data_IF_452891830754
#
_entry.id   IF_452891830754
#
_cell.length_a   1.000
_cell.length_b   1.000
_cell.length_c   1.000
_cell.angle_alpha   90.00
_cell.angle_beta   90.00
_cell.angle_gamma   90.00
#
_symmetry.space_group_name_H-M   'P 1'
#
loop_
_entity.id
_entity.type
_entity.pdbx_description
1 polymer ?
#
# COMPACT_ATOMS: atom_id res chain seq x y z
N UNK A 1 2.68 -45.72 3.56
CA UNK A 1 3.14 -44.08 3.46
C UNK A 1 3.27 -43.68 2.58
N UNK A 2 3.11 -43.09 1.74
CA UNK A 2 3.38 -42.95 0.27
C UNK A 2 4.74 -42.18 0.21
N UNK A 3 6.29 -42.36 -0.49
CA UNK A 3 7.57 -41.90 -0.70
C UNK A 3 7.17 -40.24 -1.37
N UNK A 4 5.93 -40.79 -1.77
CA UNK A 4 5.45 -39.03 -3.22
C UNK A 4 4.82 -37.89 -2.40
N UNK A 5 4.46 -38.48 -1.31
CA UNK A 5 3.94 -37.28 0.15
C UNK A 5 4.87 -36.21 0.65
N UNK A 6 6.15 -37.49 0.87
CA UNK A 6 7.36 -37.06 1.51
C UNK A 6 8.13 -36.44 0.71
N UNK A 7 8.48 -36.53 -0.61
CA UNK A 7 9.26 -35.62 -1.48
C UNK A 7 8.37 -34.35 -2.07
N UNK A 8 6.91 -34.63 -1.51
CA UNK A 8 6.32 -33.31 -1.88
C UNK A 8 6.11 -32.19 -1.01
N UNK A 9 6.23 -32.47 0.33
CA UNK A 9 6.69 -31.59 1.21
C UNK A 9 7.80 -31.08 1.10
N UNK A 10 9.27 -31.98 1.38
CA UNK A 10 10.39 -31.11 0.98
C UNK A 10 10.64 -30.61 -0.06
N UNK A 11 10.14 -30.67 -1.22
CA UNK A 11 9.78 -29.34 -2.15
C UNK A 11 9.34 -28.10 -1.87
N UNK A 12 7.96 -28.27 -1.07
CA UNK A 12 7.71 -26.90 -0.80
C UNK A 12 8.81 -26.06 0.30
N UNK A 13 9.49 -26.97 1.07
CA UNK A 13 10.23 -26.37 2.05
C UNK A 13 11.38 -25.65 1.40
N UNK A 14 11.93 -26.50 0.49
CA UNK A 14 12.89 -25.51 -0.22
C UNK A 14 12.73 -24.44 -1.38
N UNK A 15 11.60 -24.87 -1.88
CA UNK A 15 10.66 -23.18 -2.25
C UNK A 15 10.75 -22.68 -1.72
N UNK A 16 9.91 -22.39 -0.51
CA UNK A 16 9.76 -21.50 0.21
C UNK A 16 11.08 -21.07 0.97
N UNK A 17 12.18 -21.79 1.16
CA UNK A 17 13.40 -21.29 1.91
C UNK A 17 13.99 -20.06 0.63
N UNK A 18 14.15 -20.86 -0.89
CA UNK A 18 14.69 -19.80 -1.69
C UNK A 18 13.76 -18.85 -2.13
N UNK A 19 12.21 -18.48 -1.95
CA UNK A 19 11.53 -17.32 -1.96
C UNK A 19 12.00 -16.69 -1.22
N UNK A 20 12.11 -17.25 0.15
CA UNK A 20 12.41 -16.25 0.82
C UNK A 20 14.00 -15.34 1.46
N UNK A 21 14.95 -15.99 0.66
CA UNK A 21 16.43 -15.61 0.35
C UNK A 21 15.91 -14.54 -1.15
N UNK A 22 15.54 -15.05 -1.99
CA UNK A 22 14.94 -13.80 -2.67
C UNK A 22 14.49 -12.55 -2.49
N UNK A 23 13.86 -12.68 -1.92
CA UNK A 23 12.72 -11.61 -1.21
C UNK A 23 13.78 -10.90 -0.09
N UNK A 24 14.24 -11.67 0.55
CA UNK A 24 15.32 -10.82 1.57
C UNK A 24 16.52 -10.12 0.75
N UNK A 25 16.93 -10.92 -0.33
CA UNK A 25 18.01 -10.12 -1.19
C UNK A 25 17.44 -8.91 -2.04
N UNK A 26 16.28 -9.10 -2.28
CA UNK A 26 15.54 -7.97 -3.06
C UNK A 26 15.30 -6.85 -2.20
N UNK A 27 14.86 -7.06 -0.85
CA UNK A 27 14.57 -6.01 -0.34
C UNK A 27 16.13 -5.19 0.52
N UNK A 28 16.98 -5.78 0.45
CA UNK A 28 18.33 -5.63 1.39
C UNK A 28 18.96 -4.78 -0.03
N UNK A 29 19.07 -5.13 -1.49
CA UNK A 29 19.41 -3.78 -2.43
C UNK A 29 18.73 -3.21 -2.27
N UNK A 30 17.56 -2.91 -2.35
CA UNK A 30 16.45 -1.73 -2.34
C UNK A 30 16.71 -1.17 -1.11
N UNK A 31 17.51 -1.54 0.49
CA UNK A 31 17.67 -0.16 1.33
C UNK A 31 19.45 -0.43 0.89
N UNK A 32 20.13 -0.81 0.20
CA UNK A 32 21.12 -0.52 -0.23
C UNK A 32 21.16 0.44 -1.26
N UNK A 33 20.17 0.54 -2.06
CA UNK A 33 20.19 1.81 -3.09
C UNK A 33 19.87 2.59 -2.62
N UNK A 34 18.91 2.77 -2.05
CA UNK A 34 17.99 4.19 -1.53
C UNK A 34 18.30 4.68 -0.26
N UNK A 35 17.86 3.39 1.06
CA UNK A 35 18.32 4.29 2.41
C UNK A 35 19.54 4.01 2.80
N UNK A 36 20.38 3.42 2.65
CA UNK A 36 21.93 3.65 2.93
C UNK A 36 22.59 4.60 2.89
N UNK A 37 23.08 5.44 3.67
CA UNK A 37 23.37 6.79 3.33
C UNK A 37 25.33 6.90 2.94
N UNK A 38 25.61 5.36 2.72
CA UNK A 38 26.51 5.30 1.72
C UNK A 38 26.41 4.30 0.61
N UNK A 39 25.12 4.69 -0.08
CA UNK A 39 24.15 3.93 -1.08
C UNK A 39 24.79 4.32 -2.28
N UNK A 40 24.67 3.45 -3.33
CA UNK A 40 25.03 3.83 -4.63
C UNK A 40 24.66 5.17 -5.04
N UNK A 41 23.09 5.72 -4.58
CA UNK A 41 22.93 7.25 -5.07
C UNK A 41 23.26 7.98 -4.27
N UNK A 42 23.64 7.78 -2.81
CA UNK A 42 23.79 8.80 -1.83
C UNK A 42 23.16 9.49 -1.59
N UNK A 43 21.61 9.14 -1.64
CA UNK A 43 20.38 10.36 -1.63
C UNK A 43 20.23 10.07 -0.16
N UNK A 44 19.96 9.18 0.62
CA UNK A 44 19.54 8.47 1.36
C UNK A 44 17.91 8.99 1.75
N UNK A 45 17.52 8.61 0.51
CA UNK A 45 16.02 9.04 0.89
C UNK A 45 14.64 7.66 0.88
N UNK A 46 14.81 7.40 2.50
CA UNK A 46 14.10 5.92 2.67
C UNK A 46 12.60 6.32 2.02
N UNK A 47 11.77 7.76 1.85
CA UNK A 47 10.53 7.75 1.54
C UNK A 47 10.30 7.74 0.14
N UNK A 48 11.36 8.02 -0.45
CA UNK A 48 11.22 8.27 -2.13
C UNK A 48 11.50 6.36 -2.45
N UNK A 49 12.78 5.52 -1.74
CA UNK A 49 12.79 4.31 -2.00
C UNK A 49 11.18 3.58 -1.40
N UNK A 50 10.79 3.46 -1.01
CA UNK A 50 9.06 3.46 0.15
C UNK A 50 8.07 3.44 -0.97
N UNK A 51 7.88 4.68 -1.42
CA UNK A 51 6.95 4.97 -2.38
C UNK A 51 7.44 4.44 -3.96
N UNK A 52 8.55 4.01 -4.82
CA UNK A 52 8.87 2.93 -5.36
C UNK A 52 7.91 1.91 -5.50
N UNK A 53 8.32 1.19 -4.43
CA UNK A 53 8.05 -0.18 -4.23
C UNK A 53 6.13 0.44 -3.92
N UNK A 54 5.80 0.93 -3.35
CA UNK A 54 4.18 0.61 -3.34
C UNK A 54 3.77 1.62 -4.72
N UNK A 55 4.21 2.06 -5.14
CA UNK A 55 3.67 2.21 -6.97
C UNK A 55 4.08 1.03 -7.51
N UNK A 56 5.01 0.17 -7.34
CA UNK A 56 5.29 -0.64 -7.98
C UNK A 56 4.03 -2.35 -7.07
N UNK A 57 3.74 -2.18 -6.36
CA UNK A 57 2.92 -2.77 -5.40
C UNK A 57 1.29 -2.68 -6.13
N UNK A 58 1.35 -1.08 -6.28
CA UNK A 58 0.00 -0.91 -7.11
C UNK A 58 -0.39 -1.07 -7.98
N UNK A 59 0.65 -1.05 -8.88
CA UNK A 59 1.03 -1.68 -10.05
C UNK A 59 0.38 -3.51 -10.17
N UNK A 60 1.09 -4.10 -9.43
CA UNK A 60 0.62 -4.90 -9.30
C UNK A 60 -1.01 -5.72 -9.51
N UNK A 61 -0.89 -4.97 -8.30
CA UNK A 61 -2.63 -5.06 -7.67
C UNK A 61 -3.64 -4.51 -8.92
N UNK A 62 -2.95 -3.49 -9.27
CA UNK A 62 -3.91 -2.84 -10.60
C UNK A 62 -4.13 -3.78 -11.60
N UNK A 63 -2.93 -4.70 -12.01
CA UNK A 63 -2.81 -5.60 -13.34
C UNK A 63 -3.74 -6.73 -12.98
N UNK A 64 -3.58 -7.67 -11.62
CA UNK A 64 -3.56 -8.81 -11.35
C UNK A 64 -5.47 -8.57 -11.04
N UNK A 65 -5.66 -7.92 -9.21
CA UNK A 65 -6.60 -7.53 -8.51
C UNK A 65 -7.87 -6.52 -9.54
N UNK A 66 -7.46 -5.35 -10.45
CA UNK A 66 -8.35 -4.22 -10.66
C UNK A 66 -8.89 -5.17 -12.36
N UNK A 67 -7.98 -5.20 -13.10
CA UNK A 67 -7.61 -5.20 -14.48
C UNK A 67 -8.25 -7.23 -15.02
N UNK A 68 -8.06 -7.55 -13.74
CA UNK A 68 -7.69 -9.33 -14.11
C UNK A 68 -7.33 -9.76 -15.46
N UNK A 69 -6.22 -9.06 -15.52
CA UNK A 69 -4.91 -9.35 -16.40
C UNK A 69 -5.06 -8.85 -17.80
N UNK A 70 -6.18 -7.69 -17.90
CA UNK A 70 -6.53 -7.36 -19.00
C UNK A 70 -5.56 -6.11 -19.73
N UNK A 71 -5.24 -5.73 -20.53
CA UNK A 71 -5.58 -6.63 -22.00
C UNK A 71 -4.83 -7.69 -22.57
N UNK A 72 -4.33 -8.48 -21.35
CA UNK A 72 -2.98 -9.47 -21.30
C UNK A 72 -3.48 -10.71 -21.47
N UNK A 73 -3.67 -11.55 -22.16
CA UNK A 73 -4.20 -13.16 -22.56
C UNK A 73 -2.94 -13.65 -21.38
N UNK A 74 -3.04 -13.84 -20.72
CA UNK A 74 -2.08 -15.00 -19.74
C UNK A 74 -2.92 -16.52 -19.43
N UNK A 75 -4.13 -16.20 -19.90
CA UNK A 75 -4.36 -17.91 -19.94
C UNK A 75 -4.09 -18.74 -20.88
N UNK A 76 -3.19 -19.96 -20.36
CA UNK A 76 -2.53 -20.71 -21.49
C UNK A 76 -1.13 -20.53 -22.03
N UNK A 77 -0.59 -19.34 -21.42
CA UNK A 77 0.68 -19.36 -21.83
C UNK A 77 1.88 -19.96 -20.75
N UNK A 78 2.91 -20.10 -20.83
CA UNK A 78 3.83 -20.72 -19.42
C UNK A 78 3.81 -19.60 -18.44
N UNK A 79 3.83 -20.63 -17.43
CA UNK A 79 3.79 -19.38 -16.52
C UNK A 79 4.63 -18.54 -16.24
N UNK A 80 5.80 -19.27 -16.38
CA UNK A 80 7.49 -18.12 -16.22
C UNK A 80 7.08 -16.96 -17.22
N UNK A 81 6.60 -16.95 -18.40
CA UNK A 81 6.55 -15.81 -19.59
C UNK A 81 5.36 -15.07 -18.61
N UNK A 82 5.04 -15.73 -18.60
CA UNK A 82 3.53 -14.50 -17.62
C UNK A 82 4.37 -13.83 -16.86
N UNK A 83 4.71 -14.51 -15.54
CA UNK A 83 5.22 -13.77 -14.60
C UNK A 83 6.35 -12.69 -15.12
N UNK A 84 7.21 -13.12 -16.13
CA UNK A 84 8.01 -12.18 -16.52
C UNK A 84 7.32 -10.96 -17.19
N UNK A 85 6.25 -11.11 -18.13
CA UNK A 85 5.38 -9.86 -18.69
C UNK A 85 4.68 -9.23 -17.26
N UNK A 86 4.30 -9.48 -17.04
CA UNK A 86 3.73 -9.25 -15.12
C UNK A 86 4.44 -7.74 -14.78
N UNK A 87 5.82 -8.87 -14.48
CA UNK A 87 6.84 -8.00 -13.79
C UNK A 87 7.66 -6.86 -14.85
N UNK A 88 7.51 -7.01 -15.52
CA UNK A 88 8.43 -5.81 -16.82
C UNK A 88 7.03 -4.85 -16.82
N UNK A 89 5.96 -5.08 -16.96
CA UNK A 89 4.62 -4.48 -17.64
C UNK A 89 4.54 -3.79 -16.39
N UNK A 90 4.55 -4.11 -14.72
CA UNK A 90 4.64 -3.34 -13.93
C UNK A 90 5.31 -2.62 -13.41
N UNK A 91 6.93 -2.92 -13.79
CA UNK A 91 8.01 -2.08 -13.56
C UNK A 91 7.67 -0.61 -14.27
N UNK A 92 7.30 -0.70 -15.65
CA UNK A 92 7.14 -0.02 -16.61
C UNK A 92 5.85 1.10 -16.70
N UNK A 93 4.66 0.44 -15.96
CA UNK A 93 3.44 0.93 -15.21
C UNK A 93 3.63 2.01 -14.08
N UNK A 94 4.50 1.29 -13.10
CA UNK A 94 5.01 2.48 -11.87
C UNK A 94 6.15 2.99 -12.21
N UNK A 95 6.99 3.58 -13.18
CA UNK A 95 7.58 4.44 -13.61
C UNK A 95 6.55 5.21 -14.50
N UNK A 96 6.20 5.34 -15.25
CA UNK A 96 4.76 5.75 -16.05
C UNK A 96 3.71 6.49 -15.00
N UNK A 97 3.42 5.63 -13.96
CA UNK A 97 2.64 6.37 -12.89
C UNK A 97 3.15 7.38 -12.26
N UNK A 98 4.30 6.91 -11.59
CA UNK A 98 5.16 7.84 -10.70
C UNK A 98 5.93 9.29 -11.51
N UNK A 99 6.54 8.95 -12.39
CA UNK A 99 7.29 10.36 -13.26
C UNK A 99 6.14 10.87 -14.23
N UNK A 100 5.40 10.53 -15.00
CA UNK A 100 4.55 11.11 -16.21
C UNK A 100 2.98 11.60 -15.15
N UNK A 101 2.38 10.30 -14.50
CA UNK A 101 1.07 10.65 -13.92
C UNK A 101 1.18 11.87 -12.58
N UNK A 102 2.02 11.55 -11.52
CA UNK A 102 1.70 11.98 -10.34
C UNK A 102 3.17 13.41 -10.90
N UNK A 103 4.26 13.37 -11.06
CA UNK A 103 5.13 14.41 -10.92
C UNK A 103 4.92 15.38 -12.29
N UNK A 104 4.80 14.87 -13.55
CA UNK A 104 4.78 15.84 -14.69
C UNK A 104 3.13 16.05 -14.91
N UNK A 105 2.00 14.91 -15.18
CA UNK A 105 0.86 15.63 -15.00
C UNK A 105 0.04 16.08 -13.79
N UNK A 106 -0.07 15.64 -12.57
CA UNK A 106 -1.15 16.15 -11.66
C UNK A 106 -0.08 17.05 -11.02
N UNK A 107 1.45 17.26 -10.33
CA UNK A 107 1.80 17.92 -9.85
C UNK A 107 2.25 19.07 -10.84
N UNK A 108 1.79 19.43 -11.78
CA UNK A 108 2.34 20.33 -12.63
C UNK A 108 0.89 20.76 -13.20
N UNK A 109 -0.31 20.36 -12.99
CA UNK A 109 -1.64 21.44 -13.34
C UNK A 109 -1.87 21.54 -12.26
N UNK A 110 -1.25 21.43 -10.76
CA UNK A 110 -2.56 22.34 -9.91
C UNK A 110 -2.18 21.57 -8.77
N UNK A 111 -1.83 20.36 -8.62
CA UNK A 111 -1.44 19.62 -7.21
C UNK A 111 0.01 19.57 -6.61
N UNK A 112 0.69 20.46 -6.61
CA UNK A 112 2.20 20.83 -6.27
C UNK A 112 2.65 20.17 -5.51
N UNK A 113 2.23 19.62 -4.46
CA UNK A 113 2.99 18.24 -3.42
C UNK A 113 3.30 17.23 -4.12
N UNK A 114 2.58 16.75 -5.18
CA UNK A 114 2.74 15.61 -5.92
C UNK A 114 4.03 15.71 -7.16
N UNK A 115 5.01 16.73 -7.19
CA UNK A 115 6.12 17.08 -8.12
C UNK A 115 7.02 18.29 -6.91
N UNK A 116 7.98 17.28 -7.33
CA UNK A 116 9.47 18.44 -6.42
C UNK A 116 9.54 19.41 -7.20
N UNK A 117 10.14 19.77 -8.21
CA UNK A 117 10.01 20.83 -9.30
C UNK A 117 9.16 21.63 -8.86
N UNK A 118 7.50 21.74 -8.74
CA UNK A 118 6.55 22.62 -8.30
C UNK A 118 6.46 22.80 -7.06
N UNK A 119 7.19 21.96 -6.28
CA UNK A 119 7.38 22.24 -4.71
C UNK A 119 8.28 23.08 -4.48
N UNK A 120 9.20 23.05 -5.31
CA UNK A 120 10.51 24.06 -5.64
C UNK A 120 10.08 25.29 -6.44
N UNK A 121 9.45 24.87 -7.20
CA UNK A 121 9.23 26.37 -7.77
C UNK A 121 8.05 27.42 -6.92
N UNK A 122 7.45 26.76 -6.33
CA UNK A 122 6.39 27.49 -5.31
C UNK A 122 7.00 28.27 -3.73
N UNK A 123 8.46 28.13 -3.92
CA UNK A 123 9.37 28.71 -2.36
C UNK A 123 8.98 27.77 -1.07
N UNK A 124 9.21 28.90 0.01
CA UNK A 124 8.91 28.65 1.24
C UNK A 124 9.24 27.49 2.15
N UNK A 125 8.68 26.78 2.95
CA UNK A 125 9.38 25.51 4.14
C UNK A 125 9.25 24.58 3.23
N UNK A 126 10.54 23.53 2.65
CA UNK A 126 10.56 22.33 1.99
C UNK A 126 10.93 22.44 0.65
N UNK A 127 11.13 23.61 0.06
CA UNK A 127 11.38 23.85 -1.58
C UNK A 127 12.38 23.77 -1.43
N UNK A 128 13.41 23.22 -0.57
CA UNK A 128 14.85 22.37 -0.65
C UNK A 128 14.89 21.20 -1.69
N UNK A 129 15.83 21.46 -2.79
CA UNK A 129 15.30 19.76 -4.00
C UNK A 129 14.91 18.20 -2.86
N UNK A 130 16.17 17.84 -1.90
CA UNK A 130 15.72 16.92 -1.01
C UNK A 130 14.60 17.16 -0.50
N UNK A 131 14.28 17.90 0.14
CA UNK A 131 13.09 18.11 1.21
C UNK A 131 11.85 17.76 0.38
N UNK A 132 11.21 18.39 -0.93
CA UNK A 132 10.17 18.46 -2.16
C UNK A 132 10.17 17.19 -2.74
N UNK A 133 11.43 16.14 -2.80
CA UNK A 133 11.19 15.01 -3.36
C UNK A 133 10.56 14.14 -2.22
N UNK A 134 11.07 14.54 -0.68
CA UNK A 134 10.76 13.59 0.49
C UNK A 134 9.02 13.92 0.71
N UNK A 135 8.61 14.73 0.44
CA UNK A 135 7.33 15.58 0.59
C UNK A 135 6.59 14.77 -0.45
N UNK A 136 7.20 15.07 -1.90
CA UNK A 136 6.28 14.55 -2.62
C UNK A 136 6.09 12.69 -2.89
N UNK A 137 7.11 12.47 -2.31
CA UNK A 137 7.65 10.83 -1.97
C UNK A 137 5.92 10.52 -1.17
N UNK A 138 6.22 11.46 0.08
CA UNK A 138 5.12 10.88 1.04
C UNK A 138 3.78 10.95 0.78
N UNK A 139 3.53 12.00 -0.57
CA UNK A 139 2.04 12.27 -1.35
C UNK A 139 1.90 11.24 -1.84
N UNK A 140 2.97 10.90 -2.34
CA UNK A 140 2.76 9.52 -3.60
C UNK A 140 1.96 7.96 -2.86
N UNK A 141 2.62 8.04 -1.74
CA UNK A 141 2.81 7.24 -0.79
C UNK A 141 1.53 6.55 -0.15
N UNK A 142 0.67 7.45 0.46
CA UNK A 142 -0.47 8.19 1.34
C UNK A 142 -1.47 7.63 -0.37
N UNK A 143 -1.61 7.97 -1.55
CA UNK A 143 -2.20 8.06 -2.61
C UNK A 143 -2.40 6.27 -2.77
N UNK A 144 -0.85 5.98 -2.79
CA UNK A 144 -1.16 4.78 -3.60
C UNK A 144 -1.77 3.97 -2.44
N UNK A 145 -1.32 3.64 -1.26
CA UNK A 145 -2.21 3.12 0.04
C UNK A 145 -3.15 3.38 -0.01
N UNK A 146 -3.75 4.27 0.01
CA UNK A 146 -5.95 4.01 -0.02
C UNK A 146 -6.22 3.48 -1.86
N UNK A 147 -5.47 3.79 -2.83
CA UNK A 147 -5.62 2.65 -3.54
C UNK A 147 -5.15 1.41 -3.82
N UNK A 148 -4.42 0.59 -3.18
CA UNK A 148 -4.15 -0.52 -2.93
C UNK A 148 -4.68 -1.13 -1.91
N UNK A 149 -5.56 -0.05 -0.90
CA UNK A 149 -6.12 -0.70 -0.11
C UNK A 149 -7.91 -0.81 -0.20
N UNK A 150 -8.55 0.06 -1.35
CA UNK A 150 -9.48 -0.05 -1.88
C UNK A 150 -9.85 -1.05 -3.12
N UNK A 151 -8.30 -1.26 -4.13
CA UNK A 151 -8.34 -2.60 -4.92
C UNK A 151 -8.46 -3.75 -4.44
N UNK A 152 -7.86 -3.97 -3.62
CA UNK A 152 -8.44 -4.92 -2.53
C UNK A 152 -9.10 -5.33 -2.25
N UNK A 153 -9.75 -4.66 -1.25
CA UNK A 153 -11.36 -4.31 -1.24
C UNK A 153 -12.10 -5.05 -1.93
N UNK A 154 -12.31 -3.83 -3.06
CA UNK A 154 -12.92 -4.62 -4.24
C UNK A 154 -13.44 -5.74 -4.81
N UNK A 155 -11.59 -6.22 -5.20
CA UNK A 155 -11.54 -7.46 -5.77
C UNK A 155 -11.34 -8.82 -4.81
N UNK A 156 -11.54 -8.29 -3.38
CA UNK A 156 -11.32 -9.66 -2.57
C UNK A 156 -12.71 -9.94 -2.27
N UNK A 157 -13.00 -8.54 -1.55
CA UNK A 157 -14.66 -8.25 -0.83
C UNK A 157 -15.59 -8.43 -1.64
N UNK A 158 -15.54 -7.84 -2.62
CA UNK A 158 -16.85 -7.51 -3.32
C UNK A 158 -17.02 -8.62 -4.90
N UNK A 159 -15.80 -8.60 -5.35
CA UNK A 159 -15.44 -9.60 -6.15
C UNK A 159 -15.59 -8.85 -7.85
N UNK A 160 -16.48 -9.82 -8.39
CA UNK A 160 -17.26 -9.46 -9.68
C UNK A 160 -18.06 -8.58 -9.29
N UNK A 161 -18.97 -7.79 -8.33
CA UNK A 161 -20.09 -7.52 -7.87
C UNK A 161 -19.94 -6.19 -8.13
N UNK A 162 -21.21 -5.36 -8.85
CA UNK A 162 -22.03 -5.63 -9.51
C UNK A 162 -21.70 -6.18 -10.70
N UNK A 163 -20.68 -5.88 -11.27
CA UNK A 163 -20.27 -6.40 -12.88
C UNK A 163 -19.79 -7.92 -12.85
N UNK A 164 -20.84 -9.08 -12.18
CA UNK A 164 -20.72 -10.31 -12.42
C UNK A 164 -20.62 -10.96 -13.90
N UNK A 165 -21.78 -10.21 -14.89
CA UNK A 165 -21.65 -10.61 -16.23
C UNK A 165 -21.36 -10.15 -17.07
N UNK A 166 -20.09 -8.92 -16.88
CA UNK A 166 -19.59 -8.40 -17.49
C UNK A 166 -18.58 -8.87 -18.39
N UNK A 167 -18.36 -8.96 -19.47
CA UNK A 167 -16.89 -8.74 -20.28
C UNK A 167 -15.54 -8.04 -19.60
N UNK A 168 -14.56 -8.97 -19.71
CA UNK A 168 -13.17 -8.88 -18.83
C UNK A 168 -13.01 -7.39 -18.65
N UNK A 169 -13.23 -7.00 -20.22
CA UNK A 169 -12.93 -4.86 -20.30
C UNK A 169 -13.32 -4.33 -19.84
N UNK A 170 -15.05 -4.38 -20.19
CA UNK A 170 -16.03 -3.84 -19.06
C UNK A 170 -15.82 -3.72 -17.70
N UNK A 171 -15.37 -5.28 -16.70
CA UNK A 171 -15.11 -5.60 -15.57
C UNK A 171 -14.16 -4.99 -15.14
N UNK A 172 -13.00 -4.80 -16.02
CA UNK A 172 -11.31 -4.18 -15.56
C UNK A 172 -11.97 -2.34 -15.51
N UNK A 173 -12.50 -1.70 -16.39
CA UNK A 173 -12.30 -0.86 -16.32
C UNK A 173 -13.25 -0.11 -15.57
N UNK A 174 -14.67 -0.99 -15.22
CA UNK A 174 -15.49 -0.61 -14.08
C UNK A 174 -14.84 -0.51 -12.70
N UNK A 175 -14.16 -1.50 -12.40
CA UNK A 175 -13.19 -1.18 -11.35
C UNK A 175 -12.35 -0.63 -10.97
N UNK A 176 -11.68 -0.43 -12.21
CA UNK A 176 -10.62 0.69 -11.98
C UNK A 176 -11.46 2.30 -11.60
N UNK A 177 -12.46 2.70 -12.46
CA UNK A 177 -12.95 3.71 -12.24
C UNK A 177 -13.81 3.53 -10.77
N UNK A 178 -14.16 3.11 -10.31
CA UNK A 178 -14.64 2.79 -9.09
C UNK A 178 -13.57 2.66 -7.59
N UNK A 179 -12.75 1.96 -8.40
CA UNK A 179 -11.15 1.75 -7.55
C UNK A 179 -10.45 3.37 -7.14
N UNK A 180 -10.72 4.24 -8.31
CA UNK A 180 -10.10 5.25 -8.22
C UNK A 180 -10.76 5.89 -7.45
N UNK A 181 -11.91 6.44 -7.16
CA UNK A 181 -13.69 6.94 -7.15
C UNK A 181 -13.09 6.97 -5.73
N UNK A 182 -13.12 5.76 -4.94
CA UNK A 182 -13.35 5.39 -3.51
C UNK A 182 -11.65 6.14 -2.88
N UNK A 183 -10.95 5.97 -3.94
CA UNK A 183 -9.32 6.36 -3.56
C UNK A 183 -9.60 7.63 -3.16
N UNK A 184 -9.87 8.52 -4.59
CA UNK A 184 -9.63 10.03 -4.46
C UNK A 184 -10.41 10.68 -3.12
N UNK A 185 -11.81 10.29 -3.43
CA UNK A 185 -12.67 10.16 -1.94
C UNK A 185 -11.69 10.01 -0.47
N UNK A 186 -11.17 8.71 -0.63
CA UNK A 186 -10.16 8.71 0.38
C UNK A 186 -9.06 9.03 1.24
N UNK A 187 -8.37 9.54 0.15
CA UNK A 187 -7.57 10.15 -0.03
C UNK A 187 -7.30 11.87 0.41
N UNK A 188 -8.68 12.62 -0.22
CA UNK A 188 -9.32 13.63 0.29
C UNK A 188 -9.76 13.71 1.99
N UNK A 189 -10.22 12.58 2.47
CA UNK A 189 -10.79 12.83 3.58
C UNK A 189 -10.28 12.79 4.38
N UNK A 190 -8.95 11.47 4.69
CA UNK A 190 -8.47 10.82 5.40
C UNK A 190 -7.04 11.02 5.41
N UNK A 191 -6.33 12.01 4.37
CA UNK A 191 -5.10 12.42 4.31
C UNK A 191 -4.66 13.89 3.61
N UNK A 192 -5.97 14.88 3.88
CA UNK A 192 -5.81 15.72 3.87
C UNK A 192 -6.13 16.91 4.58
N UNK A 193 -4.67 17.30 4.99
CA UNK A 193 -5.02 18.28 6.24
C UNK A 193 -5.97 18.80 6.80
N UNK A 194 -6.76 19.49 5.96
CA UNK A 194 -7.87 20.30 6.19
C UNK A 194 -8.83 19.59 6.64
N UNK A 195 -9.25 18.21 6.70
CA UNK A 195 -10.05 17.12 6.71
C UNK A 195 -9.63 16.39 7.91
N UNK A 196 -7.98 15.94 7.93
CA UNK A 196 -7.81 15.45 9.40
C UNK A 196 -7.92 16.02 10.59
N UNK A 197 -7.77 17.36 10.21
CA UNK A 197 -7.58 17.93 11.51
C UNK A 197 -9.28 18.01 12.54
N UNK A 198 -10.02 17.36 11.60
CA UNK A 198 -11.39 17.19 12.04
C UNK A 198 -11.69 15.78 13.09
N UNK A 199 -10.37 15.26 12.74
CA UNK A 199 -10.03 14.05 13.63
C UNK A 199 -9.26 13.72 14.35
N UNK A 200 -8.27 14.67 14.04
CA UNK A 200 -7.00 15.00 15.03
C UNK A 200 -7.06 15.98 15.59
N UNK A 201 -7.69 16.82 15.97
CA UNK A 201 -7.79 18.13 16.59
C UNK A 201 -6.78 18.56 17.33
N UNK A 202 -6.03 18.30 17.93
CA UNK A 202 -5.08 18.39 19.19
C UNK A 202 -3.51 18.33 18.39
N UNK A 203 -3.70 17.35 17.19
CA UNK A 203 -1.95 17.40 16.53
C UNK A 203 -1.71 18.63 14.94
N UNK A 204 -2.73 19.24 14.72
CA UNK A 204 -2.86 19.72 13.91
C UNK A 204 -2.74 21.12 13.95
N UNK A 205 -2.65 22.06 15.36
CA UNK A 205 -3.08 23.41 15.11
C UNK A 205 -1.49 24.02 14.75
N UNK A 206 -0.40 23.47 14.49
CA UNK A 206 0.84 24.67 13.91
C UNK A 206 1.10 23.95 12.53
N UNK A 207 0.50 23.02 11.40
CA UNK A 207 1.27 23.34 10.34
C UNK A 207 -0.41 22.40 9.33
N UNK A 208 -0.98 22.69 9.77
CA UNK A 208 -2.36 22.27 8.92
C UNK A 208 -2.09 23.20 7.13
N UNK A 209 -1.49 24.25 7.01
CA UNK A 209 -1.44 25.27 6.52
C UNK A 209 -0.27 24.41 4.85
N UNK A 210 0.26 23.60 6.08
CA UNK A 210 1.84 22.90 5.14
C UNK A 210 1.54 21.41 5.22
N UNK A 211 0.46 20.83 5.15
CA UNK A 211 0.05 19.30 4.48
C UNK A 211 1.17 18.68 3.76
N UNK A 212 1.63 19.28 3.42
CA UNK A 212 2.79 18.60 2.61
C UNK A 212 4.30 18.19 3.38
N UNK A 213 4.28 18.90 4.50
CA UNK A 213 5.38 18.26 5.91
C UNK A 213 4.78 17.75 6.45
N UNK A 214 4.15 16.85 6.33
CA UNK A 214 4.04 15.61 6.84
C UNK A 214 4.73 14.71 7.90
N UNK A 215 6.42 15.25 7.75
CA UNK A 215 6.90 14.79 8.73
C UNK A 215 7.48 15.48 9.63
N UNK A 216 7.28 17.08 10.32
CA UNK A 216 6.87 17.71 10.68
C UNK A 216 6.70 17.73 12.16
N UNK A 217 6.07 16.76 12.53
CA UNK A 217 4.98 16.22 13.26
C UNK A 217 4.00 16.59 13.83
N UNK A 218 3.34 17.51 12.97
CA UNK A 218 2.09 18.30 13.49
C UNK A 218 1.04 18.00 12.86
N UNK A 219 1.09 17.12 11.40
CA UNK A 219 -0.42 16.46 10.81
C UNK A 219 -0.21 15.35 10.22
N UNK A 220 -0.97 14.29 11.25
CA UNK A 220 -0.67 12.79 10.76
C UNK A 220 -1.43 12.02 9.90
N UNK A 221 -0.60 12.31 8.90
CA UNK A 221 -1.60 11.25 7.92
C UNK A 221 -0.92 9.72 7.90
N UNK A 222 0.19 9.55 8.78
CA UNK A 222 0.89 8.70 9.33
C UNK A 222 -0.08 7.47 10.22
N UNK A 223 -1.15 8.03 11.14
CA UNK A 223 -1.92 7.19 11.81
C UNK A 223 -2.88 6.57 10.65
N UNK A 224 -3.48 7.28 10.04
CA UNK A 224 -4.24 6.64 9.27
C UNK A 224 -3.53 5.83 7.90
N UNK A 225 -2.26 6.29 7.49
CA UNK A 225 -1.55 5.00 7.13
C UNK A 225 -1.07 3.85 7.60
N UNK A 226 -0.47 3.84 8.88
CA UNK A 226 -0.47 2.74 10.04
C UNK A 226 -1.92 1.95 10.00
N UNK A 227 -2.89 2.14 10.06
CA UNK A 227 -4.25 1.74 10.35
C UNK A 227 -4.31 1.19 9.10
N UNK A 228 -4.17 1.69 7.75
CA UNK A 228 -4.71 1.15 6.31
C UNK A 228 -3.91 -0.57 6.64
N UNK A 229 -2.68 0.03 6.97
CA UNK A 229 -1.73 -1.38 7.07
C UNK A 229 -1.87 -2.68 7.85
N UNK A 230 -2.75 -1.92 8.74
CA UNK A 230 -3.41 -2.75 10.00
C UNK A 230 -4.30 -4.10 9.03
N UNK A 231 -5.41 -2.72 8.54
CA UNK A 231 -6.31 -3.16 7.69
C UNK A 231 -6.21 -4.36 6.55
N UNK A 232 -5.13 -4.06 5.57
CA UNK A 232 -4.77 -4.46 4.58
C UNK A 232 -4.59 -6.25 4.93
N UNK A 233 -3.89 -6.20 5.70
CA UNK A 233 -3.35 -7.93 5.70
C UNK A 233 -4.66 -8.80 5.94
N UNK A 234 -5.88 -8.67 7.20
CA UNK A 234 -6.89 -9.23 7.18
C UNK A 234 -7.85 -9.44 5.67
N UNK A 235 -7.23 -8.46 5.14
CA UNK A 235 -8.64 -9.17 3.76
C UNK A 235 -7.82 -10.05 2.99
N UNK A 236 -6.63 -10.04 3.24
CA UNK A 236 -5.63 -10.84 2.14
C UNK A 236 -5.77 -12.40 3.03
N UNK A 237 -5.13 -12.19 4.19
CA UNK A 237 -5.48 -13.33 5.04
C UNK A 237 -7.13 -13.91 5.10
N UNK A 238 -7.98 -13.43 4.91
CA UNK A 238 -9.33 -13.87 5.10
C UNK A 238 -9.82 -14.81 3.61
N UNK A 239 -8.93 -14.19 2.59
CA UNK A 239 -9.22 -14.67 1.40
C UNK A 239 -8.41 -15.83 1.02
N UNK A 240 -6.83 -15.87 1.53
CA UNK A 240 -6.04 -16.89 1.39
C UNK A 240 -6.29 -18.04 2.18
N UNK A 241 -6.01 -17.41 3.43
CA UNK A 241 -6.03 -18.45 4.52
C UNK A 241 -7.05 -19.77 4.98
N UNK A 242 -8.41 -18.12 5.12
CA UNK A 242 -9.97 -18.81 5.20
C UNK A 242 -10.86 -19.16 4.21
N UNK A 243 -10.14 -19.11 3.07
CA UNK A 243 -10.57 -18.90 1.50
C UNK A 243 -12.42 -18.33 1.46
N UNK A 244 -11.81 -17.20 1.56
CA UNK A 244 -13.05 -15.94 1.92
C UNK A 244 -14.20 -16.59 3.33
N UNK A 245 -13.56 -17.67 3.90
CA UNK A 245 -14.62 -17.29 5.30
C UNK A 245 -14.01 -16.52 6.69
N UNK A 246 -15.11 -16.36 7.26
CA UNK A 246 -16.52 -16.39 7.33
C UNK A 246 -17.46 -15.61 6.09
N UNK A 247 -17.19 -14.54 5.14
CA UNK A 247 -17.68 -13.75 5.17
C UNK A 247 -18.55 -14.97 3.17
N UNK A 248 -17.75 -15.62 3.15
CA UNK A 248 -18.12 -16.31 2.05
C UNK A 248 -19.78 -16.85 2.43
N UNK A 249 -20.23 -17.37 3.38
CA UNK A 249 -21.73 -17.63 3.42
C UNK A 249 -22.84 -16.57 3.34
N UNK A 250 -22.22 -15.62 2.64
CA UNK A 250 -23.01 -14.61 2.37
C UNK A 250 -23.11 -14.20 0.48
N UNK A 251 -22.45 -15.23 0.14
CA UNK A 251 -22.37 -15.40 -1.66
C UNK A 251 -23.47 -16.70 -1.62
N UNK A 252 -24.56 -16.05 -2.76
CA UNK A 252 -25.93 -16.44 -3.27
C UNK A 252 -25.44 -17.39 -4.36
N UNK A 253 -26.06 -18.90 -4.35
CA UNK A 253 -25.61 -19.76 -5.15
C UNK A 253 -24.21 -19.30 -6.46
N UNK A 254 -23.00 -19.21 -5.34
CA UNK A 254 -21.60 -19.23 -5.65
C UNK A 254 -21.23 -17.20 -6.60
N UNK A 255 -22.26 -16.67 -6.18
CA UNK A 255 -22.28 -15.08 -6.74
C UNK A 255 -21.97 -14.17 -5.83
N UNK A 256 -21.10 -13.14 -5.67
CA UNK A 256 -20.49 -12.66 -5.03
C UNK A 256 -21.88 -11.79 -4.74
N UNK A 257 -22.14 -11.14 -3.43
CA UNK A 257 -23.30 -9.93 -3.10
C UNK A 257 -22.76 -8.82 -2.28
N UNK A 258 -23.60 -8.16 -2.84
CA UNK A 258 -23.06 -6.34 -1.51
C UNK A 258 -23.22 -6.95 -0.49
N UNK A 259 -23.81 -7.77 0.53
CA UNK A 259 -23.63 -7.82 1.72
C UNK A 259 -22.80 -8.78 1.71
N UNK A 260 -21.80 -9.26 1.10
CA UNK A 260 -20.65 -10.18 1.42
C UNK A 260 -19.49 -9.14 1.48
N UNK A 261 -19.71 -8.21 0.30
CA UNK A 261 -18.49 -7.55 0.21
C UNK A 261 -18.78 -6.16 1.50
N UNK A 262 -19.83 -5.81 2.18
CA UNK A 262 -20.12 -4.86 3.07
C UNK A 262 -19.57 -5.34 4.55
N UNK A 263 -19.59 -6.68 4.63
CA UNK A 263 -19.50 -7.38 5.62
C UNK A 263 -17.62 -8.14 5.78
N UNK A 264 -17.11 -8.23 4.62
CA UNK A 264 -15.80 -8.26 4.56
C UNK A 264 -15.17 -7.07 4.91
N UNK A 265 -15.50 -5.79 4.42
CA UNK A 265 -15.23 -4.30 4.96
C UNK A 265 -15.35 -4.21 6.12
N UNK A 266 -16.23 -3.80 6.77
CA UNK A 266 -16.07 -3.92 8.50
C UNK A 266 -15.92 -4.94 9.20
N UNK A 267 -15.90 -5.97 9.08
CA UNK A 267 -15.36 -6.88 9.74
C UNK A 267 -14.02 -7.16 9.24
N UNK A 268 -13.07 -6.55 8.34
CA UNK A 268 -11.31 -6.85 8.60
C UNK A 268 -11.31 -5.30 9.11
N UNK A 269 -12.06 -4.43 8.70
CA UNK A 269 -11.73 -3.13 9.59
C UNK A 269 -11.60 -3.13 10.68
N UNK A 270 -12.53 -3.70 11.33
CA UNK A 270 -12.52 -3.83 13.19
C UNK A 270 -11.32 -4.73 13.42
N UNK A 271 -11.17 -6.01 12.87
CA UNK A 271 -10.03 -6.55 12.81
C UNK A 271 -8.58 -6.36 12.69
N UNK A 272 -8.33 -4.87 12.16
CA UNK A 272 -7.49 -4.09 11.93
C UNK A 272 -7.27 -2.94 12.81
N UNK A 273 -8.04 -2.62 13.51
CA UNK A 273 -8.29 -1.50 14.74
C UNK A 273 -7.53 -2.66 15.44
N UNK A 274 -7.96 -3.33 16.10
CA UNK A 274 -7.59 -4.47 17.18
C UNK A 274 -6.07 -4.65 17.12
N UNK A 275 -5.80 -5.33 15.71
CA UNK A 275 -4.72 -4.98 15.36
C UNK A 275 -3.58 -3.76 15.79
N UNK A 276 -3.95 -2.81 15.21
CA UNK A 276 -3.35 -1.47 15.31
C UNK A 276 -3.24 -1.29 16.70
N UNK A 277 -4.20 -1.25 17.60
CA UNK A 277 -4.39 -1.66 19.04
C UNK A 277 -3.37 -2.21 19.92
N UNK A 278 -3.30 -3.43 19.28
CA UNK A 278 -2.40 -4.53 20.30
C UNK A 278 -0.85 -4.27 19.61
N UNK A 279 -0.67 -3.44 18.56
CA UNK A 279 0.50 -3.72 17.85
C UNK A 279 1.32 -2.55 18.67
N UNK A 280 0.51 -1.19 18.60
CA UNK A 280 0.84 0.12 19.09
C UNK A 280 0.84 -0.28 20.12
N UNK A 281 0.86 -0.68 21.73
CA UNK A 281 0.95 -1.44 22.41
C UNK A 281 2.30 -1.98 22.67
N UNK A 282 2.31 -3.44 21.57
CA UNK A 282 3.93 -4.08 21.64
C UNK A 282 4.91 -2.70 21.11
N UNK A 283 4.75 -1.78 20.34
CA UNK A 283 5.52 -1.06 20.08
C UNK A 283 6.61 -0.36 21.37
N UNK A 284 4.97 0.16 21.59
CA UNK A 284 5.35 0.93 23.05
C UNK A 284 6.17 0.65 24.45
N UNK A 285 6.20 -0.60 24.26
CA UNK A 285 6.61 -1.80 25.54
C UNK A 285 7.91 -2.09 25.12
N UNK A 286 8.43 -2.43 23.58
CA UNK A 286 9.55 -3.56 23.47
C UNK A 286 10.25 -2.60 22.84
N UNK A 287 9.87 -1.33 21.64
CA UNK A 287 10.78 -0.58 20.79
C UNK A 287 10.99 0.92 21.59
N UNK A 288 9.74 1.07 22.49
CA UNK A 288 10.30 2.60 23.00
C UNK A 288 10.82 3.65 22.28
N UNK A 289 10.24 4.65 22.83
CA UNK A 289 10.95 5.96 21.97
C UNK A 289 12.09 6.20 21.20
N UNK A 290 13.45 5.59 21.67
CA UNK A 290 14.69 5.92 21.22
C UNK A 290 14.92 5.36 19.86
N UNK A 291 13.86 4.10 19.43
CA UNK A 291 13.65 2.92 18.39
C UNK A 291 13.19 3.86 17.23
N UNK A 292 12.22 4.63 17.99
CA UNK A 292 10.94 5.34 17.11
C UNK A 292 11.72 6.64 16.56
N UNK A 293 12.97 7.07 17.20
CA UNK A 293 13.56 8.14 16.47
C UNK A 293 13.53 9.27 17.50
N UNK A 294 13.11 8.96 18.79
CA UNK A 294 13.02 10.57 18.89
C UNK A 294 14.21 11.52 19.67
N UNK A 295 14.66 11.85 18.43
CA UNK A 295 15.00 12.81 17.94
C UNK A 295 14.24 13.88 16.61
N UNK A 296 13.21 12.99 16.58
CA UNK A 296 12.14 13.71 15.48
C UNK A 296 10.84 14.06 16.52
N UNK A 297 10.99 14.80 17.20
CA UNK A 297 9.74 15.85 17.71
C UNK A 297 8.66 15.26 18.50
N UNK A 298 7.59 14.37 17.89
CA UNK A 298 6.67 13.40 18.33
C UNK A 298 7.28 12.19 17.72
N UNK A 299 7.31 11.46 18.69
CA UNK A 299 7.77 10.01 18.19
C UNK A 299 6.31 8.94 18.07
N UNK A 300 5.44 9.85 18.42
CA UNK A 300 3.92 9.47 18.48
C UNK A 300 3.59 9.09 17.01
N UNK A 301 3.86 10.35 16.35
CA UNK A 301 3.74 9.78 14.77
C UNK A 301 4.37 8.95 13.59
N UNK A 302 5.70 8.91 14.00
CA UNK A 302 6.05 7.71 13.17
C UNK A 302 5.66 6.34 13.93
N UNK A 303 5.81 6.49 14.99
CA UNK A 303 4.95 4.98 15.89
C UNK A 303 4.02 4.66 15.29
N UNK A 304 3.32 5.38 14.92
CA UNK A 304 1.53 5.11 14.18
C UNK A 304 1.72 4.26 12.97
N UNK A 305 2.86 4.50 11.99
CA UNK A 305 3.61 4.24 11.02
C UNK A 305 4.00 3.08 11.03
N UNK A 306 5.44 3.06 11.89
CA UNK A 306 5.97 1.73 12.00
C UNK A 306 5.33 0.54 12.51
N UNK A 307 4.09 0.60 13.35
CA UNK A 307 3.30 -0.10 13.60
C UNK A 307 2.12 -0.58 12.65
N UNK A 308 2.12 0.13 11.54
CA UNK A 308 1.23 -0.55 10.21
C UNK A 308 2.45 -1.18 9.57
N UNK A 309 3.63 -0.86 9.14
CA UNK A 309 4.55 -1.27 8.65
C UNK A 309 4.86 -2.73 9.36
N UNK A 310 4.91 -2.81 10.21
CA UNK A 310 5.51 -3.82 10.81
C UNK A 310 4.41 -4.41 10.90
N UNK A 311 3.19 -4.65 11.33
CA UNK A 311 1.86 -5.60 11.28
C UNK A 311 2.16 -5.82 10.14
N UNK A 312 2.19 -5.15 8.73
CA UNK A 312 1.85 -6.32 7.40
C UNK A 312 2.81 -6.98 7.19
N UNK A 313 4.00 -6.51 7.82
CA UNK A 313 5.47 -7.82 8.04
C UNK A 313 5.19 -8.87 8.40
N UNK A 314 4.93 -9.00 9.48
CA UNK A 314 4.23 -9.97 10.25
C UNK A 314 3.27 -10.85 9.98
N UNK A 315 2.17 -10.03 9.76
CA UNK A 315 0.95 -11.13 9.13
C UNK A 315 1.43 -11.49 7.61
N UNK A 316 1.98 -10.65 7.04
CA UNK A 316 2.18 -11.59 5.63
C UNK A 316 2.99 -12.27 5.40
N UNK A 317 4.29 -12.17 6.47
CA UNK A 317 5.11 -13.64 6.33
C UNK A 317 4.65 -14.88 7.14
N UNK A 318 3.28 -14.59 7.88
CA UNK A 318 2.35 -15.46 8.42
C UNK A 318 1.54 -16.29 7.10
N UNK A 319 1.31 -15.78 6.26
CA UNK A 319 0.12 -16.53 5.14
C UNK A 319 1.87 -16.96 4.17
#
# INVERSE_FOLDING_TARGET
>A
MNANAHNGRKFIYIFGLINLAAVFCIVWLQWYVFMNPNAIMKLFDPFYGLSLILVFLASIVLMINVADFYPFQVKGSNPINSGIILVVVSILLMLFIYYLIFWNFIGRLGVAYFSPQSIVASGGIGAEPLNARMISSGAILYFCTAFVWWAMFWSLGFGRWPWSRANRGVLAWSRFFTVMFFTVISYAILFQPVVCQFFYPAQNKAGAELWWIPFTGTASPNFTLGLMFCILPWIVISHLLWEGYPWKRLEKNGEETFAKGLVTFFGTTILGVITFIIMLQIMNIFLGEAFVGGQYTDGLDFRHMHTGEISVFFMLAAT
#
